data_IF_230691408748
#
_entry.id   IF_230691408748
#
_cell.length_a   1.000
_cell.length_b   1.000
_cell.length_c   1.000
_cell.angle_alpha   90.00
_cell.angle_beta   90.00
_cell.angle_gamma   90.00
#
_symmetry.space_group_name_H-M   'P 1'
#
loop_
_entity.id
_entity.type
_entity.pdbx_description
1 polymer ?
#
# COMPACT_ATOMS: atom_id res chain seq x y z
N UNK A 1 -18.41 -14.54 -5.17
CA UNK A 1 -18.01 -13.62 -4.26
C UNK A 1 -16.59 -14.02 -3.58
N UNK A 2 -15.48 -13.49 -3.79
CA UNK A 2 -14.20 -13.86 -3.53
C UNK A 2 -13.59 -14.81 -2.27
N UNK A 3 -12.07 -15.59 -1.97
CA UNK A 3 -11.78 -15.45 -0.39
C UNK A 3 -10.45 -15.26 -0.71
N UNK A 4 -10.19 -14.54 -0.09
CA UNK A 4 -8.60 -14.21 -0.15
C UNK A 4 -7.70 -14.50 1.34
N UNK A 5 -6.78 -15.52 1.39
CA UNK A 5 -6.74 -15.73 2.54
C UNK A 5 -6.26 -14.74 3.81
N UNK A 6 -5.94 -14.94 5.21
CA UNK A 6 -5.90 -13.70 5.96
C UNK A 6 -4.42 -13.99 6.67
N UNK A 7 -3.72 -15.08 6.56
CA UNK A 7 -2.75 -15.42 7.09
C UNK A 7 -1.41 -15.29 5.73
N UNK A 8 -0.49 -14.54 6.45
CA UNK A 8 0.78 -14.32 5.56
C UNK A 8 1.53 -15.68 5.69
N UNK A 9 1.30 -16.70 4.75
CA UNK A 9 1.81 -17.54 4.54
C UNK A 9 2.58 -18.10 3.50
N UNK A 10 4.21 -18.58 3.81
CA UNK A 10 5.51 -18.39 2.44
C UNK A 10 4.79 -18.93 1.50
N UNK A 11 4.18 -19.59 1.28
CA UNK A 11 3.31 -19.71 0.07
C UNK A 11 2.55 -18.54 -0.65
N UNK A 12 1.99 -17.46 0.19
CA UNK A 12 0.98 -16.32 -0.37
C UNK A 12 2.98 -15.36 -0.69
N UNK A 13 3.63 -15.31 -0.19
CA UNK A 13 4.69 -14.52 -0.50
C UNK A 13 5.42 -14.94 -1.86
N UNK A 14 5.45 -16.26 -2.18
CA UNK A 14 5.95 -16.74 -3.03
C UNK A 14 5.22 -16.59 -4.58
N UNK A 15 3.87 -16.07 -4.30
CA UNK A 15 2.81 -15.99 -5.59
C UNK A 15 2.77 -14.40 -5.62
N UNK A 16 2.91 -13.84 -4.59
CA UNK A 16 2.51 -12.11 -4.61
C UNK A 16 3.74 -11.62 -4.95
N UNK A 17 3.57 -10.69 -5.92
CA UNK A 17 4.50 -9.93 -6.47
C UNK A 17 4.45 -8.62 -5.31
N UNK A 18 6.03 -7.97 -4.49
CA UNK A 18 6.09 -7.23 -3.68
C UNK A 18 6.47 -6.24 -4.64
N UNK A 19 5.64 -5.25 -3.96
CA UNK A 19 4.94 -4.08 -4.58
C UNK A 19 5.16 -2.80 -3.74
N UNK A 20 5.62 -1.49 -4.90
CA UNK A 20 5.76 -0.54 -4.30
C UNK A 20 4.76 0.63 -4.71
N UNK A 21 3.84 1.12 -3.35
CA UNK A 21 2.78 1.68 -3.60
C UNK A 21 2.95 3.11 -3.17
N UNK A 22 1.79 3.87 -3.30
CA UNK A 22 2.03 5.21 -2.46
C UNK A 22 0.64 5.53 -1.50
N UNK A 23 0.33 5.50 -0.24
CA UNK A 23 -0.65 6.06 0.16
C UNK A 23 -0.95 7.57 0.89
N UNK A 24 -1.29 8.39 0.40
CA UNK A 24 -1.26 9.79 0.84
C UNK A 24 0.05 10.13 0.82
N UNK A 25 0.51 10.33 -0.38
CA UNK A 25 2.47 10.41 -0.56
C UNK A 25 2.92 9.66 -0.05
N UNK A 26 2.92 8.82 0.93
CA UNK A 26 4.05 8.36 1.49
C UNK A 26 4.32 7.04 0.41
N UNK A 27 5.41 6.58 0.22
CA UNK A 27 5.82 5.33 -0.17
C UNK A 27 5.60 4.35 0.57
N UNK A 28 5.10 3.33 0.70
CA UNK A 28 4.72 1.85 1.82
C UNK A 28 5.06 0.35 0.40
N UNK A 29 5.70 -0.40 1.43
CA UNK A 29 5.58 -1.55 1.05
C UNK A 29 4.71 -2.83 1.22
N UNK A 30 4.09 -3.33 -0.08
CA UNK A 30 2.86 -4.09 -0.48
C UNK A 30 2.83 -5.61 -0.98
N UNK A 31 1.82 -6.41 -0.89
CA UNK A 31 1.81 -7.74 -1.15
C UNK A 31 0.37 -7.26 -2.43
N UNK A 32 0.73 -7.75 -3.70
CA UNK A 32 -0.84 -8.22 -4.52
C UNK A 32 -1.47 -9.16 -4.22
N UNK A 33 -2.35 -8.77 -4.24
CA UNK A 33 -3.61 -10.02 -3.78
C UNK A 33 -3.88 -10.30 -5.07
N UNK A 34 -3.26 -10.55 -6.14
CA UNK A 34 -4.05 -11.17 -7.58
C UNK A 34 -5.12 -10.81 -8.12
N UNK A 35 -4.78 -11.12 -9.34
CA UNK A 35 -5.69 -10.96 -10.28
C UNK A 35 -7.33 -11.15 -10.19
N UNK A 36 -7.54 -12.71 -9.83
CA UNK A 36 -9.28 -12.65 -9.24
C UNK A 36 -9.62 -11.47 -8.21
N UNK A 37 -8.88 -11.17 -7.00
CA UNK A 37 -8.97 -9.98 -5.95
C UNK A 37 -8.70 -8.51 -7.46
N UNK A 38 -8.05 -8.10 -8.18
CA UNK A 38 -8.24 -7.33 -8.64
C UNK A 38 -9.53 -7.24 -10.19
N UNK A 39 -10.25 -8.61 -10.52
CA UNK A 39 -11.38 -8.75 -11.16
C UNK A 39 -12.46 -8.44 -10.55
N UNK A 40 -12.57 -8.99 -9.50
CA UNK A 40 -13.64 -8.91 -8.64
C UNK A 40 -13.98 -7.32 -7.93
N UNK A 41 -12.68 -6.87 -7.56
CA UNK A 41 -12.81 -5.67 -7.11
C UNK A 41 -13.40 -4.40 -8.13
N UNK A 42 -12.65 -4.78 -9.28
CA UNK A 42 -13.07 -3.69 -10.44
C UNK A 42 -14.11 -3.92 -10.62
N UNK A 43 -14.95 -5.05 -11.11
CA UNK A 43 -16.55 -5.43 -11.08
C UNK A 43 -16.62 -4.42 -10.48
N UNK A 44 -16.78 -4.62 -8.97
CA UNK A 44 -18.10 -3.96 -7.97
C UNK A 44 -17.59 -2.47 -7.89
N UNK A 45 -16.10 -1.95 -8.16
CA UNK A 45 -16.11 -0.14 -8.16
C UNK A 45 -16.74 0.12 -9.43
N UNK A 46 -16.69 -0.57 -10.46
CA UNK A 46 -16.76 -0.01 -11.63
C UNK A 46 -15.70 0.19 -12.36
N UNK A 47 -14.13 -0.14 -11.89
CA UNK A 47 -13.17 0.78 -12.49
C UNK A 47 -12.22 -0.11 -12.34
N UNK A 48 -10.59 0.29 -13.05
CA UNK A 48 -9.87 -0.59 -12.76
C UNK A 48 -9.33 -0.47 -11.68
N UNK A 49 -8.87 -1.56 -10.88
CA UNK A 49 -8.24 -1.28 -9.06
C UNK A 49 -7.57 -2.72 -8.84
N UNK A 50 -6.65 -2.73 -8.10
CA UNK A 50 -6.03 -4.05 -7.64
C UNK A 50 -5.79 -3.34 -5.71
N UNK A 51 -6.62 -4.85 -5.27
CA UNK A 51 -6.69 -5.02 -3.67
C UNK A 51 -4.84 -5.41 -3.55
N UNK A 52 -4.15 -4.25 -2.52
CA UNK A 52 -2.84 -4.93 -2.06
C UNK A 52 -2.98 -4.35 -0.59
N UNK A 53 -2.30 -5.43 -0.28
CA UNK A 53 -2.03 -5.69 1.51
C UNK A 53 -0.47 -4.66 1.71
N UNK A 54 -0.85 -4.72 3.01
CA UNK A 54 0.44 -3.56 3.63
C UNK A 54 1.26 -4.61 4.36
N UNK A 55 2.42 -5.05 4.29
CA UNK A 55 3.25 -5.82 4.42
C UNK A 55 3.55 -5.57 6.19
N UNK A 56 2.98 -6.70 6.66
CA UNK A 56 3.22 -7.17 8.64
C UNK A 56 4.71 -6.27 9.07
N UNK A 57 4.72 -6.00 9.86
CA UNK A 57 5.91 -4.72 10.59
C UNK A 57 6.57 -3.78 9.89
N UNK A 58 5.79 -2.97 8.41
CA UNK A 58 6.56 -2.10 8.80
C UNK A 58 5.69 -0.52 9.21
N UNK A 59 6.28 -0.13 9.61
CA UNK A 59 6.16 1.06 10.48
C UNK A 59 6.02 2.40 9.50
N UNK A 60 4.92 3.49 9.61
CA UNK A 60 4.88 4.36 8.73
C UNK A 60 6.37 5.69 9.19
N UNK A 61 7.12 5.59 7.87
CA UNK A 61 8.65 6.48 8.33
C UNK A 61 7.90 7.81 8.35
N UNK A 62 7.37 8.48 9.59
CA UNK A 62 6.44 9.91 9.72
C UNK A 62 8.10 10.74 9.66
N UNK A 63 8.13 11.07 8.51
CA UNK A 63 9.36 12.17 8.55
C UNK A 63 9.04 13.35 9.27
N UNK A 64 8.97 13.37 10.77
CA UNK A 64 8.87 14.79 11.53
C UNK A 64 9.55 16.09 10.52
N UNK A 65 8.84 17.00 10.25
CA UNK A 65 9.09 17.98 9.39
C UNK A 65 9.96 18.71 11.01
N UNK A 66 11.56 18.71 11.26
CA UNK A 66 12.02 19.44 11.88
C UNK A 66 11.53 21.00 12.00
N UNK A 67 11.03 21.98 12.55
CA UNK A 67 10.71 23.10 12.83
C UNK A 67 11.28 24.33 12.15
N UNK A 68 12.26 23.96 11.90
CA UNK A 68 13.58 24.75 11.28
C UNK A 68 13.36 25.35 9.76
N UNK A 69 12.34 24.75 9.20
CA UNK A 69 12.06 25.04 7.40
C UNK A 69 10.60 25.93 7.55
N UNK A 70 10.26 26.09 8.82
CA UNK A 70 8.88 26.66 8.81
C UNK A 70 9.31 28.32 8.93
N UNK A 71 10.54 28.60 9.64
CA UNK A 71 10.88 30.05 9.94
C UNK A 71 11.30 30.83 8.41
N UNK A 72 12.11 29.84 7.46
CA UNK A 72 12.53 30.75 6.56
C UNK A 72 11.85 31.21 5.43
N UNK A 73 10.39 30.60 5.42
CA UNK A 73 9.61 30.85 4.61
C UNK A 73 8.77 32.45 4.70
N UNK A 74 9.14 32.88 5.62
CA UNK A 74 8.58 34.22 6.50
C UNK A 74 9.13 35.32 5.69
N UNK A 75 10.25 35.35 5.53
CA UNK A 75 11.59 36.49 5.14
C UNK A 75 11.73 36.81 3.85
N UNK A 76 10.96 36.09 2.98
CA UNK A 76 11.24 36.16 1.76
C UNK A 76 9.57 37.09 0.55
#
# INVERSE_FOLDING_TARGET
TISVPLEDDVSFHTSSQMCHSKVCGDRVETFDCGDEAAAWLSLFLGQPCRLIRQRPGLTREMKKRSDEAAASSFLS
#
